data_IF_834872367381
#
_entry.id   IF_834872367381
#
_cell.length_a   1.000
_cell.length_b   1.000
_cell.length_c   1.000
_cell.angle_alpha   90.00
_cell.angle_beta   90.00
_cell.angle_gamma   90.00
#
_symmetry.space_group_name_H-M   'P 1'
#
loop_
_entity.id
_entity.type
_entity.pdbx_description
1 polymer ?
#
# COMPACT_ATOMS: atom_id res chain seq x y z
N UNK A 1 62.73 -83.43 20.85
CA UNK A 1 61.29 -82.60 21.24
C UNK A 1 61.61 -81.58 20.37
N UNK A 2 60.44 -81.99 18.88
CA UNK A 2 59.99 -80.62 17.81
C UNK A 2 59.16 -79.48 18.41
N UNK A 3 59.45 -78.33 18.73
CA UNK A 3 58.60 -77.36 19.04
C UNK A 3 57.75 -76.92 17.92
N UNK A 4 56.75 -77.23 17.39
CA UNK A 4 55.83 -76.51 16.16
C UNK A 4 55.68 -74.88 16.40
N UNK A 5 56.44 -74.73 15.43
CA UNK A 5 55.73 -72.93 15.71
C UNK A 5 54.74 -73.12 14.64
N UNK A 6 53.37 -72.78 15.42
CA UNK A 6 52.06 -72.30 14.87
C UNK A 6 52.26 -70.52 14.50
N UNK A 7 52.40 -70.78 12.98
CA UNK A 7 52.21 -69.45 12.59
C UNK A 7 50.71 -69.32 12.58
N UNK A 8 50.60 -67.88 13.62
CA UNK A 8 49.13 -67.65 13.39
C UNK A 8 49.32 -67.01 12.45
N UNK A 9 47.59 -66.68 11.62
CA UNK A 9 47.23 -66.60 10.18
C UNK A 9 47.20 -65.22 10.00
N UNK A 10 48.29 -63.93 10.08
CA UNK A 10 48.51 -62.92 9.35
C UNK A 10 47.62 -62.11 8.83
N UNK A 11 47.82 -63.29 7.33
CA UNK A 11 46.66 -63.24 6.15
C UNK A 11 44.83 -63.09 6.88
N UNK A 12 44.22 -63.32 8.30
CA UNK A 12 43.34 -62.99 8.19
C UNK A 12 42.81 -61.59 8.89
N UNK A 13 43.47 -61.22 9.70
CA UNK A 13 43.56 -60.17 9.96
C UNK A 13 43.94 -59.06 9.06
N UNK A 14 44.80 -58.79 7.93
CA UNK A 14 45.08 -58.23 7.05
C UNK A 14 43.58 -57.73 5.97
N UNK A 15 43.10 -59.24 5.72
CA UNK A 15 41.47 -59.40 5.12
C UNK A 15 40.70 -58.41 5.83
N UNK A 16 40.49 -58.92 7.35
CA UNK A 16 39.05 -57.91 8.00
C UNK A 16 39.97 -56.14 8.09
N UNK A 17 40.68 -55.84 8.30
CA UNK A 17 41.03 -54.36 8.27
C UNK A 17 41.13 -53.77 6.90
N UNK A 18 41.30 -54.60 5.81
CA UNK A 18 40.94 -53.96 4.28
C UNK A 18 39.33 -54.10 3.91
N UNK A 19 38.62 -55.37 4.95
CA UNK A 19 36.97 -54.86 4.77
C UNK A 19 36.10 -53.71 5.51
N UNK A 20 36.75 -53.40 6.51
CA UNK A 20 36.36 -52.15 7.37
C UNK A 20 37.26 -51.35 6.51
N UNK A 21 37.92 -50.94 6.38
CA UNK A 21 38.65 -49.72 5.63
C UNK A 21 38.15 -49.56 4.07
N UNK A 22 37.40 -50.52 3.08
CA UNK A 22 36.93 -50.70 2.42
C UNK A 22 35.15 -49.93 3.10
N UNK A 23 34.73 -50.87 3.93
CA UNK A 23 33.45 -50.62 4.42
C UNK A 23 33.32 -48.79 4.77
N UNK A 24 34.16 -48.37 5.66
CA UNK A 24 34.51 -46.78 5.97
C UNK A 24 34.62 -45.80 4.78
N UNK A 25 34.96 -46.61 3.99
CA UNK A 25 35.30 -45.70 2.51
C UNK A 25 34.38 -45.32 1.95
N UNK A 26 33.40 -46.84 1.69
CA UNK A 26 32.11 -46.88 1.27
C UNK A 26 31.08 -45.88 1.89
N UNK A 27 31.00 -45.66 3.37
CA UNK A 27 30.18 -45.35 4.25
C UNK A 27 30.23 -43.75 3.94
N UNK A 28 31.82 -43.16 3.61
CA UNK A 28 32.32 -41.53 3.72
C UNK A 28 32.26 -41.31 2.24
N UNK A 29 31.99 -42.19 1.55
CA UNK A 29 31.81 -41.77 -0.11
C UNK A 29 29.63 -41.05 -0.03
N UNK A 30 29.01 -42.29 0.45
CA UNK A 30 27.69 -42.29 0.80
C UNK A 30 27.28 -40.92 1.34
N UNK A 31 28.09 -40.73 2.39
CA UNK A 31 27.87 -39.61 3.26
C UNK A 31 27.91 -37.82 2.44
N UNK A 32 29.28 -38.41 1.83
CA UNK A 32 30.05 -37.04 1.08
C UNK A 32 28.78 -37.11 -0.16
N UNK A 33 28.01 -37.72 -0.56
CA UNK A 33 27.15 -37.93 -2.04
C UNK A 33 25.97 -37.68 -1.61
N UNK A 34 25.55 -37.64 -0.44
CA UNK A 34 24.07 -36.84 0.62
C UNK A 34 24.41 -35.36 0.29
N UNK A 35 25.53 -35.14 1.09
CA UNK A 35 26.10 -33.73 1.12
C UNK A 35 26.28 -33.08 0.00
N UNK A 36 26.68 -33.35 -1.23
CA UNK A 36 26.59 -32.86 -2.16
C UNK A 36 25.45 -32.77 -2.69
N UNK A 37 24.07 -33.63 -3.24
CA UNK A 37 23.05 -33.57 -3.48
C UNK A 37 22.82 -32.24 -2.60
N UNK A 38 22.61 -32.01 -1.65
CA UNK A 38 21.88 -31.43 -0.68
C UNK A 38 22.31 -29.73 -1.00
N UNK A 39 23.32 -30.01 -1.18
CA UNK A 39 24.35 -28.50 -1.60
C UNK A 39 23.94 -28.04 -2.93
N UNK A 40 24.05 -29.27 -3.71
CA UNK A 40 23.90 -28.87 -5.52
C UNK A 40 21.82 -28.29 -5.70
N UNK A 41 21.07 -29.05 -4.76
CA UNK A 41 19.42 -28.80 -4.29
C UNK A 41 19.14 -27.13 -3.81
N UNK A 42 19.97 -26.82 -2.77
CA UNK A 42 20.22 -25.72 -1.96
C UNK A 42 20.54 -24.33 -3.04
N UNK A 43 22.03 -24.90 -3.87
CA UNK A 43 22.46 -23.78 -4.85
C UNK A 43 21.07 -23.62 -6.41
N UNK A 44 20.80 -24.99 -6.60
CA UNK A 44 19.69 -24.57 -7.32
C UNK A 44 18.43 -24.12 -7.20
N UNK A 45 18.23 -24.19 -5.76
CA UNK A 45 17.04 -23.26 -5.23
C UNK A 45 17.43 -21.49 -4.65
N UNK A 46 18.61 -21.45 -4.52
CA UNK A 46 19.06 -19.65 -4.25
C UNK A 46 19.31 -19.63 -5.95
N UNK A 47 19.67 -20.00 -7.02
CA UNK A 47 19.44 -19.65 -8.23
C UNK A 47 18.09 -19.50 -8.90
N UNK A 48 17.05 -19.92 -9.08
CA UNK A 48 15.84 -19.84 -8.57
C UNK A 48 15.22 -19.08 -8.53
N UNK A 49 15.27 -18.91 -7.20
CA UNK A 49 14.80 -17.26 -6.12
C UNK A 49 15.50 -16.13 -6.59
N UNK A 50 16.73 -16.28 -6.86
CA UNK A 50 17.39 -15.02 -7.68
C UNK A 50 17.07 -14.35 -8.90
N UNK A 51 16.84 -15.26 -9.96
CA UNK A 51 16.07 -15.35 -10.93
C UNK A 51 14.68 -14.85 -11.24
N UNK A 52 13.60 -15.25 -10.09
CA UNK A 52 12.43 -15.08 -9.80
C UNK A 52 12.43 -13.53 -9.14
N UNK A 53 13.08 -13.26 -8.43
CA UNK A 53 13.62 -11.83 -7.92
C UNK A 53 12.98 -10.95 -9.43
N UNK A 54 14.17 -11.26 -10.28
CA UNK A 54 14.39 -10.36 -11.69
C UNK A 54 13.10 -10.59 -12.80
N UNK A 55 12.77 -11.51 -12.95
CA UNK A 55 11.01 -12.26 -13.17
C UNK A 55 10.19 -11.00 -12.23
N UNK A 56 9.59 -11.24 -10.96
CA UNK A 56 8.92 -10.36 -10.80
C UNK A 56 8.96 -8.78 -10.78
N UNK A 57 10.55 -8.55 -11.32
CA UNK A 57 10.98 -7.02 -11.10
C UNK A 57 10.18 -6.99 -12.82
N UNK A 58 10.30 -7.24 -13.54
CA UNK A 58 9.85 -7.39 -15.20
C UNK A 58 8.23 -6.67 -14.89
N UNK A 59 7.30 -7.61 -14.10
CA UNK A 59 6.57 -7.26 -13.65
C UNK A 59 6.10 -5.91 -13.16
N UNK A 60 6.92 -4.93 -12.35
CA UNK A 60 6.53 -3.94 -12.02
C UNK A 60 7.26 -3.15 -13.26
N UNK A 61 8.36 -3.29 -14.24
CA UNK A 61 8.15 -2.71 -14.98
C UNK A 61 6.97 -2.70 -15.96
N UNK A 62 6.19 -3.41 -15.86
CA UNK A 62 5.18 -3.58 -16.89
C UNK A 62 4.02 -2.40 -16.61
N UNK A 63 3.80 -3.06 -15.22
CA UNK A 63 3.13 -2.07 -14.27
C UNK A 63 3.05 -0.54 -14.32
N UNK A 64 4.37 -0.34 -14.54
CA UNK A 64 4.83 1.34 -14.90
C UNK A 64 5.02 1.51 -16.02
N UNK A 65 5.09 0.66 -16.97
CA UNK A 65 4.55 1.16 -18.68
C UNK A 65 3.07 1.67 -18.60
N UNK A 66 2.50 0.66 -18.27
CA UNK A 66 0.83 0.62 -18.25
C UNK A 66 0.35 1.90 -17.30
N UNK A 67 0.89 2.44 -16.13
CA UNK A 67 0.36 4.01 -15.68
C UNK A 67 0.91 5.28 -16.36
N UNK A 68 2.05 4.66 -17.34
CA UNK A 68 3.08 6.19 -18.11
C UNK A 68 2.09 6.31 -19.35
N UNK A 69 1.47 4.92 -19.71
CA UNK A 69 0.36 5.38 -21.01
C UNK A 69 -0.77 5.76 -20.67
N UNK A 70 -1.41 5.59 -19.51
CA UNK A 70 -2.66 5.79 -18.73
C UNK A 70 -3.02 7.74 -19.05
N UNK A 71 -4.14 8.16 -18.62
CA UNK A 71 -4.76 9.29 -18.22
C UNK A 71 -4.39 9.88 -16.93
N UNK A 72 -3.43 10.37 -16.86
CA UNK A 72 -3.34 11.20 -15.41
C UNK A 72 -4.30 11.96 -14.31
N UNK A 73 -5.40 12.15 -15.67
CA UNK A 73 -6.69 13.29 -15.19
C UNK A 73 -7.57 12.64 -14.60
N UNK A 74 -8.08 11.25 -14.18
CA UNK A 74 -8.66 10.49 -14.07
C UNK A 74 -7.68 9.45 -13.43
N UNK A 75 -8.34 8.76 -11.77
CA UNK A 75 -8.22 7.20 -11.60
C UNK A 75 -9.59 6.76 -11.61
N UNK A 76 -9.45 5.71 -11.71
CA UNK A 76 -10.56 4.54 -11.77
C UNK A 76 -10.69 3.31 -11.51
N UNK A 77 -11.24 2.62 -10.99
CA UNK A 77 -11.77 1.14 -11.49
C UNK A 77 -12.13 0.25 -12.53
N UNK A 78 -12.12 1.72 -13.57
CA UNK A 78 -12.58 1.02 -14.88
C UNK A 78 -11.42 1.27 -16.17
N UNK A 79 -10.41 1.44 -15.38
CA UNK A 79 -9.19 1.57 -16.00
C UNK A 79 -8.32 0.63 -16.28
N UNK A 80 -7.59 0.64 -17.43
CA UNK A 80 -6.09 -0.56 -17.76
C UNK A 80 -5.27 -1.48 -16.63
N UNK A 81 -5.27 -0.03 -16.03
CA UNK A 81 -4.48 -0.33 -14.80
C UNK A 81 -4.68 -0.86 -13.61
N UNK A 82 -5.89 -0.76 -13.18
CA UNK A 82 -7.24 -1.42 -12.13
C UNK A 82 -7.43 -2.78 -12.76
N UNK A 83 -7.56 -2.99 -14.22
CA UNK A 83 -8.06 -4.45 -14.69
C UNK A 83 -6.86 -5.29 -14.41
N UNK A 84 -5.70 -4.77 -14.49
CA UNK A 84 -4.88 -6.00 -13.85
C UNK A 84 -4.70 -6.56 -12.75
N UNK A 85 -5.67 -5.86 -12.16
CA UNK A 85 -5.57 -6.36 -10.05
C UNK A 85 -7.00 -7.50 -10.56
N UNK A 86 -7.62 -7.75 -11.57
CA UNK A 86 -8.92 -8.71 -11.35
C UNK A 86 -8.40 -9.58 -12.32
N UNK A 87 -7.41 -9.65 -13.98
CA UNK A 87 -7.04 -10.38 -14.53
C UNK A 87 -5.01 -10.35 -14.45
N UNK A 88 -4.78 -10.80 -13.22
CA UNK A 88 -3.24 -10.52 -13.53
C UNK A 88 -2.64 -10.99 -14.78
N UNK A 89 -1.76 -10.26 -15.25
CA UNK A 89 -1.24 -9.91 -16.17
C UNK A 89 0.03 -11.16 -16.71
N UNK A 90 -0.14 -12.05 -17.22
CA UNK A 90 0.50 -13.05 -17.56
C UNK A 90 1.95 -12.82 -18.64
N UNK A 91 3.03 -12.53 -18.11
CA UNK A 91 4.10 -11.70 -18.61
C UNK A 91 5.04 -13.58 -19.46
N UNK A 92 5.27 -13.03 -20.52
CA UNK A 92 6.12 -14.07 -21.25
C UNK A 92 7.35 -14.28 -20.79
N UNK A 93 8.14 -14.74 -19.85
CA UNK A 93 9.42 -14.72 -19.59
C UNK A 93 10.18 -15.87 -19.53
N UNK A 94 11.00 -16.17 -20.15
CA UNK A 94 11.64 -17.71 -20.08
C UNK A 94 11.65 -18.43 -19.18
N UNK A 95 10.88 -19.47 -18.91
CA UNK A 95 11.39 -20.69 -17.93
C UNK A 95 10.35 -19.93 -16.37
N UNK A 96 9.07 -18.82 -16.51
CA UNK A 96 8.84 -18.09 -15.35
C UNK A 96 7.49 -17.69 -15.94
N UNK A 97 6.67 -17.97 -14.92
CA UNK A 97 5.05 -17.32 -14.96
C UNK A 97 5.29 -16.19 -13.79
N UNK A 98 4.68 -15.06 -14.71
CA UNK A 98 4.90 -13.81 -13.78
C UNK A 98 3.45 -13.21 -13.93
N UNK A 99 3.31 -12.55 -12.60
CA UNK A 99 1.87 -12.22 -12.45
C UNK A 99 1.79 -10.75 -11.64
N UNK A 100 1.03 -9.61 -11.84
CA UNK A 100 1.46 -8.65 -11.38
C UNK A 100 -0.07 -7.74 -11.03
N UNK A 101 0.23 -7.25 -10.32
CA UNK A 101 -0.96 -6.46 -9.39
C UNK A 101 -0.92 -5.10 -9.12
N UNK A 102 -2.02 -3.74 -9.67
CA UNK A 102 -1.77 -2.79 -9.35
C UNK A 102 -3.02 -2.19 -8.32
N UNK A 103 -2.23 -1.03 -7.71
CA UNK A 103 -3.87 -0.74 -6.57
C UNK A 103 -3.27 0.64 -6.13
N UNK A 104 -4.24 1.71 -6.18
CA UNK A 104 -4.48 3.06 -5.62
C UNK A 104 -3.89 2.94 -4.45
N UNK A 105 -3.29 3.62 -3.75
CA UNK A 105 -3.00 4.15 -2.40
C UNK A 105 -3.70 5.37 -1.77
N UNK A 106 -4.33 5.97 -2.74
CA UNK A 106 -5.44 6.84 -2.46
C UNK A 106 -6.95 5.89 -2.05
N UNK A 107 -6.70 4.88 -2.42
CA UNK A 107 -7.69 3.99 -1.90
C UNK A 107 -8.58 3.74 -0.45
N UNK A 108 -6.95 4.04 0.26
CA UNK A 108 -6.41 3.82 1.67
C UNK A 108 -7.05 4.64 2.41
N UNK A 109 -6.79 4.99 3.98
CA UNK A 109 -6.58 6.39 4.64
C UNK A 109 -4.94 6.33 5.03
N UNK A 110 -4.82 7.55 4.80
CA UNK A 110 -3.26 7.90 4.97
C UNK A 110 -3.06 8.02 6.42
N UNK A 111 -2.31 7.00 7.27
CA UNK A 111 -2.19 7.53 8.57
C UNK A 111 -1.70 8.52 9.14
N UNK A 112 -0.50 9.30 8.29
CA UNK A 112 0.32 10.44 8.90
C UNK A 112 -0.24 11.60 8.62
N UNK A 113 -1.66 11.26 7.92
CA UNK A 113 -2.74 12.98 7.92
C UNK A 113 -4.06 12.52 8.83
N UNK A 114 -4.51 11.02 8.73
CA UNK A 114 -5.62 11.20 9.74
C UNK A 114 -5.75 11.86 10.88
N UNK A 115 -6.90 12.43 11.13
CA UNK A 115 -7.09 12.61 12.72
C UNK A 115 -7.76 11.46 12.97
N UNK A 116 -8.11 12.06 15.19
CA UNK A 116 -8.86 10.65 16.01
C UNK A 116 -9.84 10.35 14.80
N UNK A 117 -10.50 11.26 14.45
CA UNK A 117 -11.78 10.63 14.12
C UNK A 117 -12.00 9.84 13.13
N UNK A 118 -11.02 9.96 12.19
CA UNK A 118 -10.80 9.33 11.08
C UNK A 118 -10.40 7.86 11.78
N UNK A 119 -9.51 8.09 12.55
CA UNK A 119 -8.86 6.71 13.12
C UNK A 119 -10.20 5.98 13.75
N UNK A 120 -11.02 6.51 14.44
CA UNK A 120 -12.09 6.08 15.24
C UNK A 120 -12.97 5.73 14.44
N UNK A 121 -13.27 6.06 13.10
CA UNK A 121 -14.03 5.32 12.15
C UNK A 121 -13.82 4.17 11.45
N UNK A 122 -12.36 4.01 11.93
CA UNK A 122 -12.30 2.46 11.35
C UNK A 122 -12.49 1.41 12.10
N UNK A 123 -13.09 -0.32 11.62
CA UNK A 123 -13.50 -0.93 12.29
C UNK A 123 -12.55 -1.42 13.11
N UNK A 124 -12.44 -1.87 14.53
CA UNK A 124 -11.42 -2.07 16.02
C UNK A 124 -10.95 -1.21 16.19
N UNK A 125 -11.25 -0.25 15.65
CA UNK A 125 -10.21 1.15 16.54
C UNK A 125 -10.70 1.33 17.69
N UNK A 126 -9.88 1.58 18.66
CA UNK A 126 -10.15 1.99 20.37
C UNK A 126 -9.19 3.39 19.97
N UNK A 127 -10.00 4.31 21.80
CA UNK A 127 -9.26 5.22 21.71
C UNK A 127 -7.78 4.95 22.35
N UNK A 128 -7.76 3.86 22.72
CA UNK A 128 -5.99 3.45 23.19
C UNK A 128 -5.15 3.44 21.73
N UNK A 129 -5.12 2.76 21.15
CA UNK A 129 -4.96 2.64 19.38
C UNK A 129 -5.08 4.15 18.60
N UNK A 130 -5.88 4.41 18.87
CA UNK A 130 -6.19 6.17 18.01
C UNK A 130 -5.50 7.14 18.80
N UNK A 131 -4.62 7.26 20.25
CA UNK A 131 -4.34 8.03 20.37
C UNK A 131 -2.81 7.66 20.73
N UNK A 132 -2.04 6.29 20.32
CA UNK A 132 -1.03 6.36 20.65
C UNK A 132 -0.66 5.90 19.05
N UNK A 133 -1.30 5.91 17.81
CA UNK A 133 -0.90 6.20 16.85
C UNK A 133 -0.75 7.89 16.29
N UNK A 134 -1.60 8.67 17.10
CA UNK A 134 -1.43 10.00 17.05
C UNK A 134 0.17 10.29 18.26
N UNK A 135 0.45 9.81 18.73
CA UNK A 135 1.22 9.97 19.77
C UNK A 135 2.92 9.94 18.76
N UNK A 136 2.70 8.28 18.52
CA UNK A 136 3.86 7.88 17.77
C UNK A 136 4.43 8.52 16.60
N UNK A 137 3.58 10.00 16.01
CA UNK A 137 3.88 10.38 15.06
C UNK A 137 3.90 11.53 14.95
N UNK A 138 3.77 12.20 15.96
CA UNK A 138 3.98 13.98 16.83
C UNK A 138 5.74 13.87 17.25
N UNK A 139 5.74 14.93 17.45
CA UNK A 139 7.48 15.33 17.36
C UNK A 139 7.29 15.66 19.05
N UNK A 140 6.61 15.54 19.96
CA UNK A 140 6.41 15.57 21.55
C UNK A 140 6.65 14.35 22.43
N UNK A 141 7.22 14.71 23.34
CA UNK A 141 6.46 13.07 24.08
C UNK A 141 5.45 13.36 25.08
N UNK A 142 4.60 13.90 24.95
CA UNK A 142 3.44 14.49 25.90
C UNK A 142 2.50 13.58 25.24
N UNK A 143 2.06 12.42 26.12
CA UNK A 143 0.58 11.21 25.67
C UNK A 143 -0.28 12.10 26.01
N UNK A 144 -1.15 11.84 24.63
CA UNK A 144 -3.03 11.79 24.99
C UNK A 144 -3.05 10.84 25.97
N UNK A 145 -4.46 11.19 25.98
CA UNK A 145 -5.17 10.56 27.41
C UNK A 145 -5.02 9.18 27.65
N UNK A 146 -5.16 8.35 26.02
CA UNK A 146 -5.18 7.28 26.36
C UNK A 146 -4.12 7.05 25.24
N UNK A 147 -3.10 6.95 25.36
CA UNK A 147 -1.78 7.25 24.39
C UNK A 147 -0.49 7.17 24.97
N UNK A 148 0.29 6.73 24.08
CA UNK A 148 1.45 6.54 24.52
C UNK A 148 3.07 7.12 23.85
N UNK A 149 3.72 7.21 24.71
CA UNK A 149 5.22 8.03 24.25
C UNK A 149 5.97 7.48 24.79
N UNK A 150 7.45 7.78 24.06
CA UNK A 150 9.02 6.94 24.56
C UNK A 150 8.65 6.20 25.78
N UNK A 151 8.16 6.30 26.94
CA UNK A 151 8.47 6.20 28.20
C UNK A 151 8.02 4.93 28.39
N UNK A 152 6.61 4.77 28.03
CA UNK A 152 6.13 3.91 27.61
C UNK A 152 6.28 2.57 26.69
N UNK A 153 7.11 3.07 25.57
CA UNK A 153 7.83 1.68 25.05
C UNK A 153 9.35 1.55 25.78
N UNK A 154 10.28 2.52 26.30
CA UNK A 154 10.84 1.89 27.11
C UNK A 154 11.02 1.35 28.19
N UNK A 155 9.43 0.86 28.70
CA UNK A 155 9.18 0.13 29.66
C UNK A 155 8.97 -1.10 29.72
N UNK A 156 8.88 -1.40 28.30
CA UNK A 156 8.98 -2.97 27.95
C UNK A 156 9.79 -3.65 27.76
N UNK A 157 9.44 -4.89 28.13
CA UNK A 157 10.41 -5.97 27.77
C UNK A 157 11.47 -5.89 26.75
N UNK A 158 11.18 -5.78 25.78
CA UNK A 158 11.86 -5.55 24.31
C UNK A 158 11.72 -3.78 24.72
N UNK A 159 12.73 -3.26 25.08
CA UNK A 159 12.58 -1.84 24.88
C UNK A 159 13.31 -0.74 23.59
N UNK A 160 11.75 -0.07 23.20
CA UNK A 160 12.53 1.17 22.30
C UNK A 160 11.58 2.42 22.38
N UNK A 161 11.97 3.00 21.58
CA UNK A 161 11.28 4.18 21.50
C UNK A 161 10.29 4.86 20.57
N UNK A 162 9.23 5.38 21.01
CA UNK A 162 8.55 5.42 20.05
C UNK A 162 9.33 6.87 18.42
N UNK A 163 8.75 6.73 17.20
CA UNK A 163 9.47 7.28 16.31
C UNK A 163 9.49 8.83 15.78
N UNK A 164 8.43 9.12 17.00
CA UNK A 164 8.22 10.91 16.95
C UNK A 164 8.50 11.42 15.26
N UNK A 165 8.05 10.90 14.58
CA UNK A 165 7.99 10.93 13.18
C UNK A 165 7.24 10.28 12.25
N UNK A 166 6.85 10.70 11.12
CA UNK A 166 5.60 10.22 9.98
C UNK A 166 6.27 8.60 9.95
N UNK A 167 4.96 8.00 10.13
CA UNK A 167 4.98 6.26 9.91
C UNK A 167 5.67 6.11 8.00
N UNK A 168 6.64 5.26 7.96
CA UNK A 168 7.47 5.02 6.87
C UNK A 168 6.65 3.77 6.44
N UNK A 169 6.48 2.89 7.05
CA UNK A 169 5.73 1.77 6.32
C UNK A 169 4.41 0.94 7.61
N UNK A 170 3.39 0.76 7.18
CA UNK A 170 2.47 0.17 7.44
C UNK A 170 2.31 -0.70 8.61
N UNK A 171 3.61 -0.92 8.44
CA UNK A 171 3.85 -2.81 9.71
C UNK A 171 4.27 -2.06 10.70
N UNK A 172 4.71 -0.45 10.74
CA UNK A 172 5.35 -0.27 11.98
C UNK A 172 4.18 0.22 13.05
N UNK A 173 2.64 0.36 12.03
CA UNK A 173 1.56 -0.48 13.55
C UNK A 173 1.76 -1.37 14.39
N UNK A 174 2.49 -2.42 14.37
CA UNK A 174 2.71 -3.26 15.11
C UNK A 174 3.21 -3.09 16.23
N UNK A 175 3.95 -1.88 16.02
CA UNK A 175 4.65 -1.63 17.67
C UNK A 175 4.20 -0.50 18.24
N UNK A 176 2.72 -0.24 18.09
CA UNK A 176 1.91 1.06 18.56
C UNK A 176 1.19 0.70 19.11
N UNK A 177 1.09 0.51 20.55
CA UNK A 177 -0.20 0.62 21.92
C UNK A 177 -0.95 0.65 21.34
N UNK A 178 -2.20 -0.70 21.85
CA UNK A 178 -3.17 -0.87 21.52
C UNK A 178 -3.58 -1.53 20.15
N UNK A 179 -2.53 -1.13 19.37
CA UNK A 179 -2.51 -1.99 17.85
C UNK A 179 -2.47 -3.98 17.95
N UNK A 180 -2.84 -4.73 18.48
CA UNK A 180 -3.03 -5.96 18.33
C UNK A 180 -2.69 -6.71 17.03
N UNK A 181 -2.78 -8.00 16.87
CA UNK A 181 -2.26 -8.88 15.96
C UNK A 181 -3.70 -8.50 15.26
N UNK A 182 -5.11 -9.06 15.77
CA UNK A 182 -6.62 -9.08 15.32
C UNK A 182 -6.64 -7.33 14.38
N UNK A 183 -6.72 -6.56 14.99
CA UNK A 183 -6.70 -5.02 14.70
C UNK A 183 -6.00 -4.63 13.69
N UNK A 184 -4.64 -4.92 13.62
CA UNK A 184 -3.92 -5.02 12.26
C UNK A 184 -4.10 -5.82 11.23
N UNK A 185 -4.31 -7.43 11.19
CA UNK A 185 -3.99 -8.66 10.12
C UNK A 185 -5.69 -8.44 9.88
N UNK A 186 -6.39 -7.79 10.67
CA UNK A 186 -8.15 -8.42 10.48
C UNK A 186 -8.30 -10.13 10.63
N UNK A 187 -9.56 -10.13 10.86
CA UNK A 187 -10.33 -11.85 10.91
C UNK A 187 -10.36 -12.36 9.32
N UNK A 188 -10.30 -11.48 8.44
CA UNK A 188 -10.60 -11.78 7.03
C UNK A 188 -12.09 -11.53 6.21
N UNK A 189 -12.96 -11.44 7.04
CA UNK A 189 -14.13 -10.76 6.98
C UNK A 189 -14.31 -9.63 6.34
N UNK A 190 -15.33 -9.05 5.61
CA UNK A 190 -15.45 -7.31 5.33
C UNK A 190 -16.15 -6.77 6.53
N UNK A 191 -16.15 -7.41 7.56
CA UNK A 191 -16.49 -6.62 8.65
C UNK A 191 -15.03 -6.08 9.86
N UNK A 192 -14.02 -6.69 9.15
CA UNK A 192 -12.98 -7.09 10.02
C UNK A 192 -11.27 -6.95 8.93
N UNK A 193 -11.74 -6.14 8.22
CA UNK A 193 -10.89 -6.44 6.99
C UNK A 193 -9.05 -6.25 7.58
N UNK A 194 -8.92 -5.24 8.75
CA UNK A 194 -7.37 -5.50 9.49
C UNK A 194 -7.06 -3.96 9.05
N UNK A 195 -6.20 -3.29 9.81
CA UNK A 195 -5.72 -2.11 9.34
C UNK A 195 -4.92 -2.36 8.14
N UNK A 196 -4.16 -3.02 8.24
CA UNK A 196 -2.91 -2.93 6.84
C UNK A 196 -3.80 -3.22 5.63
N UNK A 197 -4.86 -3.32 5.44
CA UNK A 197 -5.67 -3.34 3.63
C UNK A 197 -6.66 -2.28 3.72
N UNK A 198 -7.00 -1.20 5.14
CA UNK A 198 -7.47 -0.13 5.24
C UNK A 198 -6.70 1.66 5.20
N UNK A 199 -5.10 1.41 5.76
CA UNK A 199 -4.53 2.00 5.93
C UNK A 199 -3.54 2.50 4.65
N UNK A 200 -2.71 3.41 4.35
CA UNK A 200 -1.72 3.49 4.11
C UNK A 200 -0.25 5.01 4.22
N UNK A 201 0.78 4.84 4.40
CA UNK A 201 1.56 5.78 4.67
C UNK A 201 1.99 7.25 3.76
N UNK A 202 1.74 6.52 2.51
CA UNK A 202 1.86 7.58 1.51
C UNK A 202 0.31 7.53 0.59
N UNK A 203 -0.45 8.38 0.25
CA UNK A 203 -1.45 9.07 -0.46
C UNK A 203 -1.19 10.59 -1.04
N UNK A 204 -1.97 10.47 -2.03
CA UNK A 204 -2.26 12.35 -2.50
C UNK A 204 -2.36 12.11 -3.69
N UNK A 205 -2.58 13.37 -4.45
CA UNK A 205 -2.38 14.05 -5.54
C UNK A 205 -1.69 15.27 -5.85
N UNK A 206 -1.00 15.75 -7.17
CA UNK A 206 -0.80 16.77 -7.47
C UNK A 206 -1.52 17.75 -7.42
N UNK A 207 -1.02 19.11 -7.15
CA UNK A 207 -1.78 20.24 -6.68
C UNK A 207 -2.50 20.71 -8.43
N UNK A 208 -3.06 19.77 -9.14
CA UNK A 208 -2.72 20.50 -10.50
C UNK A 208 -4.50 20.43 -11.16
N UNK A 209 -5.06 20.89 -11.83
CA UNK A 209 -6.17 20.99 -13.06
C UNK A 209 -6.30 19.73 -13.32
N UNK A 210 -7.23 19.41 -14.18
CA UNK A 210 -7.24 18.03 -15.13
C UNK A 210 -6.83 18.00 -16.39
N UNK A 211 -6.39 19.58 -16.71
CA UNK A 211 -5.27 19.63 -17.99
C UNK A 211 -3.47 19.66 -17.26
N UNK A 212 -3.57 19.48 -16.06
CA UNK A 212 -2.31 19.29 -15.26
C UNK A 212 -1.59 20.92 -14.89
N UNK A 213 -2.43 21.86 -14.99
CA UNK A 213 -2.17 22.95 -14.29
C UNK A 213 -2.05 23.29 -12.92
N UNK A 214 -1.33 24.60 -12.94
CA UNK A 214 -1.20 24.02 -11.18
C UNK A 214 -2.91 25.06 -11.15
N UNK A 215 -3.71 24.64 -9.89
CA UNK A 215 -5.12 24.98 -9.28
C UNK A 215 -4.61 26.37 -8.82
N UNK A 216 -5.73 26.90 -9.41
CA UNK A 216 -5.86 28.61 -9.04
C UNK A 216 -5.85 28.99 -7.04
N UNK A 217 -4.80 29.51 -6.67
CA UNK A 217 -4.74 29.69 -5.09
C UNK A 217 -5.86 31.13 -5.00
N UNK A 218 -6.86 30.70 -4.24
CA UNK A 218 -8.06 31.66 -4.01
C UNK A 218 -7.42 32.85 -2.95
N UNK A 219 -6.54 32.74 -2.04
CA UNK A 219 -5.94 33.32 -1.05
C UNK A 219 -5.30 34.39 -1.76
N UNK A 220 -4.42 33.97 -2.80
CA UNK A 220 -3.65 34.78 -3.64
C UNK A 220 -4.17 35.58 -4.59
N UNK A 221 -4.74 34.76 -5.58
CA UNK A 221 -5.02 35.12 -7.00
C UNK A 221 -5.53 36.63 -6.73
N UNK A 222 -5.44 37.04 -7.73
CA UNK A 222 -5.53 38.63 -8.47
C UNK A 222 -6.95 38.51 -8.41
N UNK A 223 -8.55 39.39 -8.73
CA UNK A 223 -9.10 39.78 -9.01
C UNK A 223 -9.67 39.19 -10.71
N UNK A 224 -8.69 39.91 -11.14
CA UNK A 224 -8.46 39.38 -12.49
C UNK A 224 -8.56 38.01 -12.78
N UNK A 225 -7.68 36.65 -12.48
CA UNK A 225 -7.07 36.09 -12.25
C UNK A 225 -8.58 34.99 -11.71
N UNK A 226 -9.32 35.32 -10.76
CA UNK A 226 -10.27 34.85 -10.46
C UNK A 226 -11.60 35.05 -11.16
N UNK A 227 -11.71 36.31 -12.07
CA UNK A 227 -12.79 36.25 -13.13
C UNK A 227 -12.56 35.25 -14.32
N UNK A 228 -11.40 34.24 -14.29
CA UNK A 228 -11.59 33.39 -15.47
C UNK A 228 -12.42 32.19 -14.69
N UNK A 229 -13.12 31.92 -13.38
CA UNK A 229 -13.64 31.06 -12.81
C UNK A 229 -14.93 31.69 -12.27
N UNK A 230 -15.34 32.95 -12.14
CA UNK A 230 -16.09 33.37 -10.80
C UNK A 230 -16.60 34.75 -11.68
N UNK A 231 -17.83 35.11 -11.51
CA UNK A 231 -18.34 36.59 -11.73
C UNK A 231 -17.52 37.51 -10.75
N UNK A 232 -17.72 38.74 -11.41
CA UNK A 232 -16.46 39.88 -10.67
C UNK A 232 -17.49 40.42 -9.32
N UNK A 233 -18.66 39.83 -9.05
CA UNK A 233 -18.82 40.31 -7.44
C UNK A 233 -18.91 38.50 -6.42
N UNK A 234 -18.46 37.82 -7.23
CA UNK A 234 -17.82 35.91 -6.50
C UNK A 234 -16.14 36.70 -6.31
N UNK A 235 -16.01 36.58 -7.23
CA UNK A 235 -14.44 37.04 -7.09
C UNK A 235 -14.26 38.04 -6.13
N UNK A 236 -14.66 39.26 -5.83
CA UNK A 236 -14.76 40.34 -5.00
C UNK A 236 -15.16 39.58 -3.72
N UNK A 237 -16.48 38.70 -3.62
CA UNK A 237 -16.67 38.01 -2.03
C UNK A 237 -15.56 37.37 -1.76
N UNK A 238 -14.63 36.53 -2.32
CA UNK A 238 -13.52 36.13 -2.50
C UNK A 238 -12.48 36.58 -1.61
N UNK A 239 -12.56 37.78 -2.26
CA UNK A 239 -11.08 38.63 -1.94
C UNK A 239 -11.49 39.37 -0.40
N UNK A 240 -12.56 39.31 0.07
CA UNK A 240 -13.12 40.36 1.29
C UNK A 240 -13.08 39.36 1.99
N UNK A 241 -12.90 37.97 1.97
CA UNK A 241 -13.58 36.72 3.16
C UNK A 241 -12.37 36.22 3.67
N UNK A 242 -10.77 36.51 2.36
CA UNK A 242 -9.78 36.02 3.13
C UNK A 242 -9.10 36.20 3.96
N UNK A 243 -8.55 34.95 4.71
CA UNK A 243 -8.15 33.82 4.37
C UNK A 243 -8.24 32.97 4.53
N UNK A 244 -8.66 31.99 3.50
CA UNK A 244 -8.91 30.25 3.83
C UNK A 244 -8.07 29.50 4.21
N UNK A 245 -8.26 28.55 4.87
CA UNK A 245 -7.64 28.04 5.56
C UNK A 245 -7.87 25.99 4.97
N UNK A 246 -9.23 26.53 4.48
CA UNK A 246 -9.62 24.94 3.46
C UNK A 246 -10.41 25.01 2.78
N UNK A 247 -10.88 24.33 1.99
CA UNK A 247 -11.87 24.45 0.84
C UNK A 247 -13.16 24.22 1.10
N UNK A 248 -13.12 23.17 2.48
CA UNK A 248 -14.32 23.33 3.06
C UNK A 248 -14.76 25.11 4.03
N UNK A 249 -13.89 25.34 3.90
CA UNK A 249 -14.18 26.72 4.19
C UNK A 249 -14.44 27.87 3.17
N UNK A 250 -13.94 27.24 2.16
CA UNK A 250 -14.31 28.47 0.76
C UNK A 250 -15.41 27.78 0.13
N UNK A 251 -16.35 26.87 0.41
CA UNK A 251 -17.28 26.52 0.54
C UNK A 251 -18.90 27.18 1.09
N UNK A 252 -18.33 27.85 2.15
CA UNK A 252 -19.18 28.51 3.07
C UNK A 252 -19.23 29.90 2.51
N UNK A 253 -18.31 30.81 1.50
CA UNK A 253 -18.59 32.14 1.34
C UNK A 253 -20.01 32.62 1.02
N UNK A 254 -19.98 33.79 1.58
CA UNK A 254 -20.89 34.73 1.38
C UNK A 254 -21.31 35.22 -0.10
N UNK A 255 -22.05 34.95 -0.76
CA UNK A 255 -21.64 35.55 -2.09
C UNK A 255 -21.46 34.69 -3.15
N UNK A 256 -21.17 33.25 -2.38
CA UNK A 256 -20.69 32.25 -4.03
C UNK A 256 -21.99 31.14 -3.46
N UNK A 257 -22.49 30.57 -4.37
CA UNK A 257 -23.27 29.44 -3.66
C UNK A 257 -22.80 28.48 -3.30
N UNK A 258 -22.41 27.35 -2.14
CA UNK A 258 -21.57 26.33 -2.70
C UNK A 258 -21.90 25.23 -3.46
N UNK A 259 -22.77 25.16 -4.27
CA UNK A 259 -22.81 23.93 -5.82
C UNK A 259 -21.82 24.98 -6.52
N UNK A 260 -21.46 26.05 -6.86
CA UNK A 260 -20.73 26.84 -7.91
C UNK A 260 -19.33 26.62 -7.57
N UNK A 261 -19.40 26.60 -5.78
CA UNK A 261 -17.93 26.58 -5.27
C UNK A 261 -17.22 25.25 -5.66
N UNK A 262 -18.35 23.64 -5.48
CA UNK A 262 -17.94 22.37 -5.37
C UNK A 262 -18.00 22.53 -6.77
N UNK A 263 -18.65 22.76 -8.03
CA UNK A 263 -17.97 22.59 -9.27
C UNK A 263 -16.66 22.91 -9.80
N UNK A 264 -16.18 23.96 -8.70
CA UNK A 264 -14.59 24.66 -9.72
C UNK A 264 -13.72 24.06 -8.48
N UNK A 265 -14.07 22.67 -7.42
CA UNK A 265 -13.02 22.44 -6.28
C UNK A 265 -11.31 21.89 -7.08
N UNK A 266 -11.82 21.44 -8.33
CA UNK A 266 -10.84 21.04 -9.18
C UNK A 266 -9.69 21.83 -9.89
N UNK A 267 -10.29 23.45 -9.89
CA UNK A 267 -9.38 24.24 -10.36
C UNK A 267 -8.83 25.47 -9.50
N UNK A 268 -9.41 25.20 -8.49
CA UNK A 268 -8.83 25.80 -6.92
C UNK A 268 -7.93 25.07 -6.17
N UNK A 269 -7.36 26.04 -5.41
CA UNK A 269 -6.42 25.44 -3.95
C UNK A 269 -6.80 26.71 -2.76
N UNK A 270 -6.32 26.56 -1.77
CA UNK A 270 -6.29 27.66 -0.89
C UNK A 270 -4.65 27.52 -0.20
N UNK A 271 -3.84 26.68 -0.68
CA UNK A 271 -2.43 26.67 -0.09
C UNK A 271 -1.44 26.66 -1.47
N UNK A 272 -0.35 26.68 -1.35
CA UNK A 272 0.47 26.81 -2.60
C UNK A 272 1.58 25.47 -2.78
N UNK A 273 1.31 24.39 -2.04
CA UNK A 273 1.73 23.39 -1.80
C UNK A 273 1.62 22.63 -3.15
N UNK A 274 2.83 21.74 -4.19
CA UNK A 274 2.65 21.29 -5.22
C UNK A 274 2.19 19.64 -5.27
N UNK A 275 2.21 19.28 -3.83
CA UNK A 275 1.32 18.28 -3.77
C UNK A 275 0.38 18.12 -2.22
N UNK A 276 -0.77 17.14 -2.94
CA UNK A 276 -1.86 17.54 -1.12
C UNK A 276 -1.77 15.91 -0.79
N UNK A 277 -1.42 16.04 0.36
CA UNK A 277 -1.55 14.50 0.88
C UNK A 277 -2.33 14.19 1.82
N UNK A 278 -2.74 13.02 1.45
CA UNK A 278 -4.02 12.13 2.36
C UNK A 278 -5.08 12.25 1.61
N UNK A 279 -5.00 12.87 0.79
CA UNK A 279 -6.31 12.74 -0.37
C UNK A 279 -6.92 11.23 -0.33
N UNK A 280 -8.26 10.56 -0.55
CA UNK A 280 -8.49 9.89 -0.74
C UNK A 280 -9.62 9.92 -2.57
N UNK A 281 -9.36 8.51 -2.90
CA UNK A 281 -9.83 8.61 -4.46
C UNK A 281 -10.88 8.48 -4.21
N UNK A 282 -12.37 8.73 -4.90
CA UNK A 282 -13.23 8.11 -4.64
C UNK A 282 -13.94 7.16 -5.37
N UNK A 283 -13.31 6.93 -6.72
CA UNK A 283 -13.30 6.36 -7.87
C UNK A 283 -12.59 5.13 -6.97
N UNK A 284 -11.56 4.46 -6.31
CA UNK A 284 -11.10 3.76 -6.09
C UNK A 284 -11.15 3.02 -4.37
N UNK A 285 -11.90 4.01 -3.38
CA UNK A 285 -11.90 3.63 -2.11
C UNK A 285 -12.78 3.30 -1.95
N UNK A 286 -13.03 2.12 -0.67
CA UNK A 286 -13.77 1.08 -0.46
C UNK A 286 -14.68 1.98 1.26
N UNK A 287 -15.88 1.72 1.07
CA UNK A 287 -16.93 2.04 1.86
C UNK A 287 -16.35 2.70 3.46
N UNK A 288 -15.35 1.20 3.31
CA UNK A 288 -15.49 1.79 5.23
C UNK A 288 -14.29 3.56 5.22
N UNK A 289 -13.69 3.00 4.17
CA UNK A 289 -12.77 4.38 4.02
C UNK A 289 -13.25 6.10 3.76
N UNK A 290 -14.46 5.40 2.87
CA UNK A 290 -15.14 6.56 2.59
C UNK A 290 -15.78 6.97 3.65
N UNK A 291 -16.15 6.43 4.65
CA UNK A 291 -16.77 6.72 5.95
C UNK A 291 -15.91 6.91 7.18
N UNK A 292 -14.74 6.39 6.96
CA UNK A 292 -13.96 7.17 8.00
C UNK A 292 -13.41 8.79 7.46
N UNK A 293 -13.35 8.90 6.43
CA UNK A 293 -13.29 10.62 6.00
C UNK A 293 -14.23 11.23 6.46
N UNK A 294 -14.99 10.57 6.90
CA UNK A 294 -16.79 11.76 7.05
C UNK A 294 -17.83 11.77 6.15
N UNK A 295 -17.89 10.20 5.32
CA UNK A 295 -19.03 10.06 4.68
C UNK A 295 -20.23 9.38 5.86
N UNK A 296 -21.42 9.68 5.74
CA UNK A 296 -22.27 8.81 6.06
C UNK A 296 -22.55 7.27 5.43
N UNK A 297 -22.68 6.16 6.05
CA UNK A 297 -22.91 4.85 5.39
C UNK A 297 -23.47 4.65 3.65
N UNK A 298 -25.08 5.49 4.20
CA UNK A 298 -25.10 5.40 3.14
C UNK A 298 -25.32 6.39 2.12
N UNK A 299 -24.21 7.38 2.09
CA UNK A 299 -23.68 8.29 0.77
C UNK A 299 -22.30 7.77 0.57
N UNK A 300 -21.79 6.67 1.26
CA UNK A 300 -20.33 6.00 0.85
C UNK A 300 -20.75 5.15 0.21
N UNK A 301 -22.09 4.26 0.01
CA UNK A 301 -22.64 3.06 -0.49
C UNK A 301 -23.32 4.03 -1.71
N UNK A 302 -23.53 4.82 -1.84
CA UNK A 302 -24.34 5.84 -3.18
C UNK A 302 -23.04 6.26 -3.90
N UNK A 303 -21.85 6.51 -3.59
CA UNK A 303 -20.36 6.83 -3.89
C UNK A 303 -19.88 5.92 -4.58
N UNK A 304 -20.06 4.59 -4.23
CA UNK A 304 -19.87 3.07 -4.90
C UNK A 304 -20.48 2.47 -5.94
N UNK A 305 -21.88 2.85 -5.40
CA UNK A 305 -22.76 2.55 -6.66
C UNK A 305 -22.63 3.02 -7.83
N UNK A 306 -22.77 4.81 -7.73
CA UNK A 306 -22.20 5.91 -8.72
C UNK A 306 -21.22 5.70 -9.40
N UNK A 307 -20.19 5.10 -8.89
CA UNK A 307 -18.57 5.32 -9.68
C UNK A 307 -18.65 3.91 -10.78
N UNK A 308 -19.31 3.19 -10.39
CA UNK A 308 -19.59 1.40 -11.16
C UNK A 308 -19.98 1.80 -12.32
N UNK A 309 -20.97 2.71 -12.28
CA UNK A 309 -21.44 2.86 -13.91
C UNK A 309 -20.95 4.51 -14.49
N UNK A 310 -20.25 5.21 -13.30
CA UNK A 310 -20.03 6.56 -14.33
C UNK A 310 -18.78 6.91 -12.90
N UNK A 311 -17.98 6.91 -13.88
CA UNK A 311 -16.65 7.38 -12.59
C UNK A 311 -16.48 8.84 -11.99
N UNK A 312 -16.48 9.73 -10.98
CA UNK A 312 -16.15 10.57 -10.95
C UNK A 312 -15.34 11.73 -11.28
N UNK A 313 -15.32 12.67 -12.25
CA UNK A 313 -14.85 13.06 -13.27
C UNK A 313 -14.32 14.34 -11.99
N UNK A 314 -14.65 15.13 -11.50
CA UNK A 314 -14.34 15.50 -10.30
C UNK A 314 -14.86 16.12 -8.71
N UNK A 315 -14.27 16.34 -7.61
CA UNK A 315 -13.90 16.48 -6.60
C UNK A 315 -16.19 17.09 -6.23
N UNK A 316 -15.89 17.99 -7.21
CA UNK A 316 -17.56 18.43 -7.14
C UNK A 316 -18.72 17.34 -7.62
N UNK A 317 -18.24 16.44 -8.45
CA UNK A 317 -19.42 15.76 -9.01
C UNK A 317 -19.62 15.19 -7.35
N UNK A 318 -19.50 15.15 -6.25
CA UNK A 318 -19.85 14.51 -5.42
C UNK A 318 -21.37 15.14 -5.10
N UNK A 319 -21.08 16.04 -4.90
CA UNK A 319 -22.32 17.17 -4.80
C UNK A 319 -23.91 16.94 -5.66
N UNK A 320 -23.93 15.64 -6.49
CA UNK A 320 -24.45 15.15 -7.03
C UNK A 320 -24.78 14.01 -6.59
N UNK A 321 -24.44 13.40 -5.62
CA UNK A 321 -24.78 12.07 -5.11
C UNK A 321 -25.71 12.39 -4.26
N UNK A 322 -26.97 11.40 -4.09
CA UNK A 322 -27.99 11.37 -3.32
C UNK A 322 -27.69 11.74 -1.84
N UNK A 323 -28.14 12.78 -0.72
CA UNK A 323 -27.98 12.54 0.89
C UNK A 323 -26.85 13.80 0.73
N UNK A 324 -26.06 14.00 -0.15
CA UNK A 324 -25.07 14.83 0.00
C UNK A 324 -25.52 16.48 0.08
N UNK A 325 -25.28 17.17 1.17
CA UNK A 325 -25.58 18.59 1.03
C UNK A 325 -24.21 19.54 1.65
N UNK A 326 -24.27 20.61 2.05
CA UNK A 326 -22.86 21.29 1.93
C UNK A 326 -22.36 21.38 3.05
N UNK A 327 -22.68 20.93 4.19
CA UNK A 327 -22.02 19.97 5.52
C UNK A 327 -21.45 19.08 5.40
N UNK A 328 -21.86 18.03 4.34
CA UNK A 328 -20.44 16.85 3.78
C UNK A 328 -20.15 17.68 3.17
N UNK A 329 -19.65 18.50 2.18
CA UNK A 329 -19.07 19.04 0.97
C UNK A 329 -17.98 19.40 1.97
N UNK A 330 -18.44 20.73 3.00
CA UNK A 330 -17.58 21.57 3.66
C UNK A 330 -16.52 20.46 4.44
N UNK A 331 -17.11 19.25 4.92
CA UNK A 331 -15.93 18.28 6.04
C UNK A 331 -15.44 17.75 4.96
N UNK A 332 -15.28 17.13 3.95
CA UNK A 332 -14.95 15.99 2.95
C UNK A 332 -13.96 16.72 1.60
N UNK A 333 -14.22 17.86 1.58
CA UNK A 333 -13.05 18.83 0.09
C UNK A 333 -11.79 18.94 -0.14
N UNK A 334 -11.49 19.15 1.64
CA UNK A 334 -10.24 18.65 1.31
C UNK A 334 -9.14 17.22 1.43
N UNK A 335 -10.62 16.31 1.97
CA UNK A 335 -9.66 14.83 1.95
C UNK A 335 -9.91 13.83 0.66
N UNK A 336 -10.81 14.74 -0.35
CA UNK A 336 -11.21 14.38 -1.29
C UNK A 336 -10.39 14.03 -2.60
N UNK A 337 -10.31 12.77 -3.70
CA UNK A 337 -9.81 13.40 -4.66
C UNK A 337 -10.43 12.76 -5.88
N UNK A 338 -10.09 12.48 -6.85
CA UNK A 338 -11.23 11.87 -8.25
C UNK A 338 -9.52 11.75 -9.18
N UNK A 339 -8.19 11.39 -8.88
CA UNK A 339 -7.23 11.14 -9.35
C UNK A 339 -5.91 10.72 -8.04
N UNK A 340 -5.07 10.06 -8.45
CA UNK A 340 -3.83 9.44 -7.26
C UNK A 340 -2.47 9.82 -8.31
N UNK A 341 -1.31 10.19 -7.02
CA UNK A 341 -0.07 10.12 -7.48
C UNK A 341 0.87 8.61 -6.81
N UNK A 342 0.06 8.23 -6.19
CA UNK A 342 0.95 7.16 -5.48
C UNK A 342 0.45 5.43 -6.18
N UNK A 343 0.91 4.59 -6.49
CA UNK A 343 0.60 3.30 -7.02
C UNK A 343 1.54 2.21 -6.08
N UNK A 344 1.00 1.16 -5.67
CA UNK A 344 1.17 0.11 -5.27
C UNK A 344 1.38 -0.77 -5.90
N UNK A 345 2.37 -1.97 -6.33
CA UNK A 345 2.74 -3.28 -7.62
C UNK A 345 3.08 -4.25 -6.69
N UNK A 346 2.79 -5.19 -6.59
CA UNK A 346 3.04 -6.86 -6.26
C UNK A 346 3.07 -7.29 -7.39
N UNK A 347 4.43 -7.75 -7.36
CA UNK A 347 4.51 -8.52 -8.46
C UNK A 347 4.97 -9.84 -8.59
N UNK A 348 4.42 -11.29 -8.99
CA UNK A 348 5.13 -12.43 -8.30
C UNK A 348 5.50 -13.06 -9.44
N UNK A 349 6.48 -14.23 -9.53
CA UNK A 349 7.06 -14.84 -10.28
C UNK A 349 7.43 -16.03 -9.71
N UNK A 350 7.25 -17.70 -10.13
CA UNK A 350 7.26 -18.88 -10.25
C UNK A 350 7.50 -19.78 -11.50
N UNK A 351 8.90 -19.71 -11.11
CA UNK A 351 9.89 -20.66 -12.13
C UNK A 351 8.63 -22.11 -12.58
N UNK A 352 8.64 -22.45 -13.56
CA UNK A 352 7.63 -23.27 -14.53
C UNK A 352 7.94 -24.94 -13.92
N UNK A 353 9.45 -25.16 -13.53
CA UNK A 353 10.02 -26.75 -12.84
C UNK A 353 9.57 -26.52 -11.28
N UNK A 354 9.60 -26.12 -10.87
CA UNK A 354 9.54 -25.58 -9.27
C UNK A 354 8.97 -24.64 -8.07
N UNK A 355 7.91 -25.30 -7.35
CA UNK A 355 6.59 -24.65 -6.32
C UNK A 355 7.72 -23.22 -5.79
N UNK A 356 8.60 -22.76 -6.05
CA UNK A 356 8.98 -21.60 -5.65
C UNK A 356 8.42 -20.01 -6.10
N UNK A 357 7.73 -19.74 -4.98
CA UNK A 357 7.22 -18.30 -5.48
C UNK A 357 8.32 -17.10 -5.10
N UNK A 358 8.37 -16.64 -5.68
CA UNK A 358 8.98 -15.24 -5.37
C UNK A 358 8.42 -14.10 -5.85
N UNK A 359 8.09 -12.87 -4.79
CA UNK A 359 7.44 -11.76 -4.89
C UNK A 359 7.93 -10.54 -4.41
N UNK A 360 7.82 -9.62 -5.09
CA UNK A 360 8.39 -8.06 -5.20
C UNK A 360 6.82 -6.93 -4.81
N UNK A 361 7.36 -5.81 -4.10
CA UNK A 361 6.41 -4.85 -3.63
C UNK A 361 6.81 -3.89 -4.01
N UNK A 362 6.30 -2.69 -4.45
CA UNK A 362 7.03 -1.28 -5.38
C UNK A 362 5.82 -0.04 -4.88
N UNK A 363 6.21 0.66 -4.70
CA UNK A 363 5.63 1.69 -4.25
C UNK A 363 5.79 2.52 -5.71
N UNK A 364 5.17 3.23 -6.37
CA UNK A 364 5.09 4.13 -7.52
C UNK A 364 4.80 5.14 -7.56
N UNK A 365 5.24 6.25 -8.05
CA UNK A 365 5.19 8.12 -8.12
C UNK A 365 5.04 8.27 -9.45
N UNK A 366 3.96 8.49 -9.65
CA UNK A 366 3.09 9.19 -11.53
C UNK A 366 3.60 10.14 -11.46
N UNK A 367 3.96 11.13 -10.67
CA UNK A 367 4.15 12.63 -10.69
C UNK A 367 5.21 12.75 -11.79
N UNK A 368 6.35 11.47 -11.94
CA UNK A 368 7.08 11.69 -13.13
C UNK A 368 6.62 10.70 -13.92
N UNK A 369 7.04 10.73 -15.27
CA UNK A 369 6.39 9.57 -16.43
C UNK A 369 7.99 9.41 -17.17
N UNK A 370 8.20 7.57 -17.15
CA UNK A 370 7.80 6.70 -15.99
C UNK A 370 7.94 7.08 -14.96
N UNK A 371 6.67 6.57 -14.13
CA UNK A 371 6.41 6.56 -12.71
C UNK A 371 7.80 6.23 -12.04
N UNK A 372 8.00 7.11 -10.87
CA UNK A 372 9.09 6.49 -10.30
C UNK A 372 9.46 6.10 -9.13
N UNK A 373 10.10 4.47 -8.83
CA UNK A 373 9.65 3.66 -7.98
C UNK A 373 10.56 4.24 -6.65
N UNK A 374 9.83 4.59 -5.53
CA UNK A 374 9.86 5.29 -4.55
C UNK A 374 10.18 4.17 -3.39
N UNK A 375 9.58 3.33 -2.96
CA UNK A 375 9.75 1.96 -2.30
C UNK A 375 9.96 0.36 -2.99
N UNK A 376 10.79 -0.07 -2.55
CA UNK A 376 11.08 -1.42 -2.72
C UNK A 376 11.40 -2.60 -2.23
N UNK A 377 10.47 -3.46 -2.18
CA UNK A 377 10.96 -4.75 -1.17
C UNK A 377 10.65 -5.97 -1.71
N UNK A 378 11.26 -7.00 -1.44
CA UNK A 378 11.35 -8.51 -1.62
C UNK A 378 10.47 -8.91 -0.39
N UNK A 379 9.08 -9.45 -1.14
CA UNK A 379 8.18 -10.18 -0.06
C UNK A 379 8.19 -11.74 0.28
N UNK A 380 8.53 -12.02 1.32
CA UNK A 380 8.60 -13.17 2.00
C UNK A 380 7.71 -14.36 2.72
N UNK A 381 7.52 -15.67 2.82
CA UNK A 381 6.35 -16.05 3.61
C UNK A 381 4.91 -16.16 2.93
N UNK A 382 4.28 -15.34 4.11
CA UNK A 382 3.01 -15.15 3.49
C UNK A 382 2.63 -13.79 2.38
N UNK A 383 3.29 -13.29 2.84
CA UNK A 383 3.59 -11.88 1.88
C UNK A 383 3.94 -12.19 0.14
N UNK A 384 4.18 -13.11 0.11
CA UNK A 384 5.12 -13.81 -0.97
C UNK A 384 3.79 -14.74 -1.80
N UNK A 385 2.70 -15.20 -1.06
CA UNK A 385 1.88 -15.65 -1.73
C UNK A 385 0.63 -15.07 -2.94
N UNK A 386 0.76 -15.51 -4.03
CA UNK A 386 -0.23 -15.19 -4.84
C UNK A 386 -1.45 -14.95 -4.59
N UNK A 387 -2.52 -14.10 -4.72
CA UNK A 387 -4.14 -13.91 -4.23
C UNK A 387 -4.70 -15.81 -5.09
N UNK A 388 -4.93 -16.25 -4.18
CA UNK A 388 -5.82 -17.44 -5.11
C UNK A 388 -6.70 -17.21 -5.81
N UNK A 389 -6.45 -17.33 -7.49
CA UNK A 389 -7.69 -17.70 -8.36
C UNK A 389 -8.54 -18.91 -7.75
N UNK A 390 -9.85 -18.63 -8.16
CA UNK A 390 -11.15 -19.07 -7.73
C UNK A 390 -11.03 -20.51 -8.47
N UNK A 391 -9.88 -21.09 -9.34
CA UNK A 391 -9.74 -22.14 -9.84
C UNK A 391 -9.09 -23.05 -9.05
N UNK A 392 -8.35 -22.50 -8.14
CA UNK A 392 -7.63 -23.37 -6.62
C UNK A 392 -8.17 -23.66 -5.35
N UNK A 393 -9.86 -23.70 -5.75
CA UNK A 393 -10.70 -23.59 -4.63
C UNK A 393 -11.64 -24.43 -5.30
N UNK A 394 -11.43 -25.60 -6.25
CA UNK A 394 -12.10 -26.52 -7.08
C UNK A 394 -11.15 -27.59 -6.84
N UNK A 395 -10.63 -27.78 -6.33
CA UNK A 395 -9.69 -29.15 -6.64
C UNK A 395 -10.16 -30.62 -5.92
N UNK A 396 -9.88 -31.29 -6.18
CA UNK A 396 -11.02 -32.26 -5.92
C UNK A 396 -10.96 -32.51 -3.87
#
# INVERSE_FOLDING_TARGET
MRRGRIRGSSQGVALIVALFAVTILAALVVAFAGVARTDALLAGNRRAMLQGVHAAQSGVQYCRYVLAADDASLDSTAEDWAQIQQDPVELDIPGFTVAAKVEDESARLNINTANKDMLMALPGMTDEASDSILDWRDADDDPRPAGAESDYYLSLPSAYEAANANFETVAQLRLVQGVDRELFEGDGSEASPGLRNLVTVRSGERNVDRRGRPRLNINTASSEELASIFTSGEAAAIVRQRPFVSLGQALGIQGVSWRKMAGVLDRICVDSRTFLEGTVNLNTAGGTVLEAIGLSPEVAAAVVERRSDQPFESKGDLAEVAGVNEGIMRAVADRIATKSSVFRVTAWAQPEDRPIVTAVFALLDRSANPARVILWRQLFGREAQPPITEEQESGP
#
